data_IF_373287522642
#
_entry.id   IF_373287522642
#
_cell.length_a   1.000
_cell.length_b   1.000
_cell.length_c   1.000
_cell.angle_alpha   90.00
_cell.angle_beta   90.00
_cell.angle_gamma   90.00
#
_symmetry.space_group_name_H-M   'P 1'
#
loop_
_entity.id
_entity.type
_entity.pdbx_description
1 polymer ?
#
# COMPACT_ATOMS: atom_id res chain seq x y z
N UNK A 1 -6.46 26.60 -8.16
CA UNK A 1 -5.07 26.73 -9.24
C UNK A 1 -4.59 25.65 -8.61
N UNK A 2 -4.68 24.45 -9.27
CA UNK A 2 -4.20 22.83 -8.94
C UNK A 2 -2.88 22.91 -9.51
N UNK A 3 -2.17 23.88 -8.76
CA UNK A 3 -0.97 24.31 -9.49
C UNK A 3 0.26 22.80 -8.49
N UNK A 4 1.44 22.94 -9.75
CA UNK A 4 2.12 21.36 -9.69
C UNK A 4 3.03 21.55 -8.19
N UNK A 5 2.60 20.18 -7.42
CA UNK A 5 3.44 20.30 -6.00
C UNK A 5 4.76 20.10 -6.73
N UNK A 6 5.69 20.98 -5.78
CA UNK A 6 6.93 21.22 -6.21
C UNK A 6 7.66 19.40 -5.68
N UNK A 7 8.55 19.19 -6.16
CA UNK A 7 9.15 17.83 -6.17
C UNK A 7 9.22 17.31 -4.51
N UNK A 8 9.38 18.53 -3.79
CA UNK A 8 9.76 18.14 -2.10
C UNK A 8 7.94 18.13 -1.71
N UNK A 9 7.58 18.64 -2.31
CA UNK A 9 5.58 18.41 -1.62
C UNK A 9 5.46 17.08 -1.97
N UNK A 10 5.55 16.27 -3.20
CA UNK A 10 5.67 15.19 -4.08
C UNK A 10 6.08 14.29 -2.95
N UNK A 11 7.44 14.48 -2.33
CA UNK A 11 7.97 13.64 -1.60
C UNK A 11 7.42 13.35 0.13
N UNK A 12 7.06 14.89 0.38
CA UNK A 12 5.98 14.79 1.40
C UNK A 12 4.73 13.95 1.58
N UNK A 13 4.32 13.76 0.07
CA UNK A 13 3.09 13.50 0.00
C UNK A 13 3.21 11.67 -0.10
N UNK A 14 4.07 11.62 -0.61
CA UNK A 14 4.41 9.71 -0.95
C UNK A 14 4.94 9.37 0.29
N UNK A 15 5.51 9.92 1.28
CA UNK A 15 6.15 10.04 2.65
C UNK A 15 4.48 9.51 3.62
N UNK A 16 3.61 10.31 3.59
CA UNK A 16 2.72 10.43 4.39
C UNK A 16 1.99 9.08 3.64
N UNK A 17 1.71 8.80 2.44
CA UNK A 17 1.15 7.88 1.94
C UNK A 17 2.16 6.54 2.30
N UNK A 18 2.93 6.36 1.94
CA UNK A 18 3.62 5.05 2.82
C UNK A 18 3.99 5.28 3.84
N UNK A 19 3.80 5.53 4.86
CA UNK A 19 3.02 5.89 6.70
C UNK A 19 1.82 5.03 6.32
N UNK A 20 0.59 5.45 5.78
CA UNK A 20 -0.51 5.49 5.66
C UNK A 20 -0.49 3.75 5.15
N UNK A 21 0.17 3.45 4.40
CA UNK A 21 -0.05 2.29 3.44
C UNK A 21 0.62 0.78 4.70
N UNK A 22 1.43 1.84 5.40
CA UNK A 22 2.22 0.49 6.24
C UNK A 22 0.98 0.08 7.74
N UNK A 23 1.14 1.55 8.14
CA UNK A 23 -0.36 1.44 9.16
C UNK A 23 -1.07 0.44 8.73
N UNK A 24 -2.21 0.76 7.30
CA UNK A 24 -2.92 -0.09 7.27
C UNK A 24 -2.74 -1.38 6.95
N UNK A 25 -1.71 -1.89 6.06
CA UNK A 25 -1.03 -3.04 6.50
C UNK A 25 -1.07 -3.88 7.65
N UNK A 26 -0.62 -3.03 8.39
CA UNK A 26 -0.18 -3.72 10.06
C UNK A 26 -1.88 -3.95 10.48
N UNK A 27 -2.45 -3.01 10.34
CA UNK A 27 -4.19 -3.40 11.08
C UNK A 27 -4.64 -4.27 10.74
N UNK A 28 -5.12 -4.45 9.14
CA UNK A 28 -4.64 -5.56 8.46
C UNK A 28 -4.46 -6.94 8.97
N UNK A 29 -2.83 -7.14 9.03
CA UNK A 29 -1.94 -8.46 9.61
C UNK A 29 -2.74 -8.52 10.92
N UNK A 30 -3.11 -7.29 11.66
CA UNK A 30 -3.42 -7.53 13.20
C UNK A 30 -5.13 -8.08 13.33
N UNK A 31 -5.83 -7.44 12.27
CA UNK A 31 -7.02 -8.23 12.18
C UNK A 31 -6.72 -9.50 11.91
N UNK A 32 -6.28 -9.97 11.34
CA UNK A 32 -5.79 -11.58 10.82
C UNK A 32 -5.74 -12.30 12.41
N UNK A 33 -4.53 -12.00 13.35
CA UNK A 33 -4.63 -12.42 14.95
C UNK A 33 -5.57 -11.72 15.52
N UNK A 34 -6.44 -10.88 15.64
CA UNK A 34 -7.82 -10.95 16.28
C UNK A 34 -8.75 -11.84 16.18
N UNK A 35 -9.25 -12.38 15.05
CA UNK A 35 -9.48 -13.66 14.98
C UNK A 35 -9.07 -15.25 15.00
N UNK A 36 -7.81 -15.16 15.87
CA UNK A 36 -7.30 -16.29 16.64
C UNK A 36 -6.60 -16.26 17.72
N UNK A 37 -5.02 -15.81 17.97
CA UNK A 37 -4.02 -16.16 18.73
C UNK A 37 -4.19 -14.48 19.69
N UNK A 38 -4.93 -13.60 19.25
CA UNK A 38 -5.39 -12.09 19.16
C UNK A 38 -6.95 -12.17 20.27
N UNK A 39 -7.33 -12.87 20.00
CA UNK A 39 -8.97 -13.55 20.52
C UNK A 39 -9.20 -12.36 21.62
N UNK A 40 -10.25 -11.75 21.65
CA UNK A 40 -10.70 -10.39 22.43
C UNK A 40 -10.04 -9.54 22.19
N UNK A 41 -8.98 -8.89 21.71
CA UNK A 41 -7.70 -7.93 21.21
C UNK A 41 -8.45 -7.20 20.22
N UNK A 42 -8.85 -5.80 20.32
CA UNK A 42 -8.68 -4.96 18.91
C UNK A 42 -7.70 -5.03 18.13
N UNK A 43 -7.69 -4.93 16.78
CA UNK A 43 -6.76 -4.79 15.82
C UNK A 43 -5.49 -4.08 16.42
N UNK A 44 -6.21 -2.48 16.34
CA UNK A 44 -5.31 -0.99 16.77
C UNK A 44 -4.65 -1.35 18.21
N UNK A 45 -4.78 -2.38 19.10
CA UNK A 45 -4.47 -2.76 20.44
C UNK A 45 -2.90 -3.99 20.11
N UNK A 46 -3.37 -4.92 19.49
CA UNK A 46 -2.75 -5.78 18.81
C UNK A 46 -1.71 -5.18 18.38
N UNK A 47 -1.88 -4.12 17.11
CA UNK A 47 -0.44 -3.53 16.53
C UNK A 47 0.52 -2.90 17.56
N UNK A 48 -0.15 -2.01 18.13
CA UNK A 48 0.62 -1.30 19.39
C UNK A 48 1.19 -1.82 20.18
N UNK A 49 0.92 -3.19 20.38
CA UNK A 49 1.55 -4.27 21.05
C UNK A 49 2.92 -4.80 20.55
N UNK A 50 2.68 -5.44 19.38
CA UNK A 50 3.41 -5.73 18.45
C UNK A 50 4.77 -5.29 18.18
N UNK A 51 4.13 -3.59 17.67
CA UNK A 51 5.17 -2.71 17.52
C UNK A 51 6.28 -2.22 18.55
N UNK A 52 5.62 -2.07 19.82
CA UNK A 52 6.18 -1.55 21.24
C UNK A 52 7.14 -2.69 21.63
N UNK A 53 6.88 -3.88 21.72
CA UNK A 53 7.78 -5.28 22.32
C UNK A 53 8.18 -4.68 23.58
N UNK A 54 6.87 -4.41 24.18
CA UNK A 54 7.15 -4.47 25.53
C UNK A 54 7.07 -6.28 26.60
N UNK A 55 7.99 -6.62 26.79
CA UNK A 55 7.97 -7.66 27.55
C UNK A 55 7.28 -7.70 28.51
N UNK A 56 7.21 -6.96 29.28
CA UNK A 56 6.34 -6.54 30.45
C UNK A 56 4.51 -6.57 30.39
N UNK A 57 4.20 -6.99 29.10
CA UNK A 57 2.88 -6.92 28.61
C UNK A 57 2.62 -8.21 28.36
N UNK A 58 1.59 -8.53 29.33
CA UNK A 58 1.43 -9.93 29.24
C UNK A 58 0.32 -9.62 27.69
N UNK A 59 -0.01 -9.32 27.19
CA UNK A 59 -0.91 -9.40 25.71
C UNK A 59 0.70 -9.68 25.05
N UNK A 60 1.88 -8.90 24.92
CA UNK A 60 3.04 -8.77 24.24
C UNK A 60 3.49 -10.41 24.80
N UNK A 61 3.76 -10.93 25.42
CA UNK A 61 4.12 -12.64 25.89
C UNK A 61 3.29 -13.50 25.31
N UNK A 62 1.58 -13.33 25.02
CA UNK A 62 0.63 -14.48 24.58
C UNK A 62 0.99 -13.89 22.78
N UNK A 63 1.22 -12.95 22.27
CA UNK A 63 1.46 -12.22 20.59
C UNK A 63 2.77 -12.69 20.39
N UNK A 64 4.10 -12.88 21.41
CA UNK A 64 5.16 -12.71 20.83
C UNK A 64 5.29 -14.05 19.30
N UNK A 65 5.15 -15.30 20.25
CA UNK A 65 4.84 -16.41 19.13
C UNK A 65 4.83 -16.20 17.67
N UNK A 66 3.86 -15.24 17.35
CA UNK A 66 3.11 -14.98 16.11
C UNK A 66 3.96 -13.38 15.36
N UNK A 67 5.05 -13.14 15.84
CA UNK A 67 5.07 -11.42 15.74
C UNK A 67 6.02 -11.42 14.15
N UNK A 68 6.51 -12.30 14.25
CA UNK A 68 7.33 -12.74 12.67
C UNK A 68 6.68 -13.28 11.57
N UNK A 69 5.96 -13.81 12.23
CA UNK A 69 4.85 -13.90 10.88
C UNK A 69 3.92 -12.75 10.91
N UNK A 70 3.49 -12.64 11.51
CA UNK A 70 2.62 -11.49 11.57
C UNK A 70 3.41 -9.98 10.53
N UNK A 71 4.80 -9.34 11.20
CA UNK A 71 5.03 -8.88 10.20
C UNK A 71 5.97 -9.10 8.43
N UNK A 72 5.58 -10.29 8.43
CA UNK A 72 6.16 -10.98 7.09
C UNK A 72 4.09 -10.78 6.12
N UNK A 73 3.83 -11.07 6.80
CA UNK A 73 2.35 -10.82 6.58
C UNK A 73 2.16 -9.17 6.19
N UNK A 74 2.52 -8.66 6.79
CA UNK A 74 2.10 -6.92 6.37
C UNK A 74 3.63 -6.47 4.95
N UNK A 75 4.25 -7.51 5.18
CA UNK A 75 5.67 -7.27 3.75
C UNK A 75 4.41 -7.77 2.38
N UNK A 76 4.05 -9.38 2.52
CA UNK A 76 3.29 -9.74 1.59
C UNK A 76 1.95 -8.78 1.33
N UNK A 77 1.26 -8.31 2.52
CA UNK A 77 0.08 -7.31 2.20
C UNK A 77 0.71 -6.03 1.52
N UNK A 78 1.78 -4.90 1.70
CA UNK A 78 2.41 -4.03 1.18
C UNK A 78 2.59 -4.09 -0.36
N UNK A 79 3.52 -5.36 -0.65
CA UNK A 79 3.64 -5.80 -2.07
C UNK A 79 3.12 -5.47 -3.35
N UNK A 80 2.22 -5.35 -3.03
CA UNK A 80 0.77 -5.69 -4.47
C UNK A 80 0.20 -3.98 -4.12
N UNK A 81 0.42 -3.00 -2.96
CA UNK A 81 -0.15 -2.03 -3.33
C UNK A 81 0.19 -0.83 -3.61
N UNK A 82 1.49 -0.96 -4.21
CA UNK A 82 2.41 0.29 -4.83
C UNK A 82 2.72 0.11 -6.70
N UNK A 83 2.00 -0.60 -7.18
CA UNK A 83 1.42 -1.30 -8.34
C UNK A 83 0.78 0.25 -8.70
N UNK A 84 1.17 1.53 -9.79
CA UNK A 84 0.76 2.40 -10.08
C UNK A 84 -0.10 2.11 -11.57
N UNK A 85 -0.54 0.65 -12.28
CA UNK A 85 -0.90 0.51 -13.05
C UNK A 85 -2.41 1.21 -13.25
N UNK A 86 -3.52 0.41 -11.57
CA UNK A 86 -4.70 1.46 -11.28
C UNK A 86 -4.41 2.68 -12.43
N UNK A 87 -3.87 3.59 -11.17
CA UNK A 87 -3.65 5.00 -11.88
C UNK A 87 -3.67 5.18 -12.95
N UNK A 88 -2.67 4.75 -13.56
CA UNK A 88 -2.32 4.83 -15.39
C UNK A 88 -3.44 4.41 -16.23
N UNK A 89 -4.24 3.44 -15.50
CA UNK A 89 -5.16 3.09 -16.23
C UNK A 89 -6.41 3.70 -16.35
N UNK A 90 -6.87 4.66 -15.42
CA UNK A 90 -7.73 5.64 -15.05
C UNK A 90 -7.01 6.85 -15.77
N UNK A 91 -6.19 7.29 -16.06
CA UNK A 91 -5.33 8.42 -16.12
C UNK A 91 -5.75 8.43 -17.67
N UNK A 92 -5.02 7.61 -18.37
CA UNK A 92 -5.33 7.01 -19.82
C UNK A 92 -6.75 6.69 -20.10
N UNK A 93 -7.92 6.28 -19.38
CA UNK A 93 -9.01 6.37 -19.56
C UNK A 93 -9.68 7.90 -19.72
N UNK A 94 -9.25 8.51 -19.13
CA UNK A 94 -9.52 10.23 -18.66
C UNK A 94 -8.33 10.90 -19.99
N UNK A 95 -7.94 10.39 -21.00
CA UNK A 95 -7.59 10.99 -21.83
C UNK A 95 -5.93 11.35 -21.79
N UNK A 96 -5.22 11.29 -20.58
CA UNK A 96 -3.84 11.67 -20.47
C UNK A 96 -2.69 10.37 -22.11
N UNK A 97 -1.92 11.40 -22.03
CA UNK A 97 -1.15 11.10 -22.87
C UNK A 97 -0.32 9.85 -22.41
N UNK A 98 0.65 9.03 -23.46
CA UNK A 98 1.61 8.03 -22.57
C UNK A 98 3.17 8.86 -22.53
N UNK A 99 3.01 10.24 -23.16
CA UNK A 99 4.16 11.19 -23.09
C UNK A 99 3.79 11.79 -21.50
N UNK A 100 2.36 12.39 -21.47
CA UNK A 100 1.98 12.75 -20.07
C UNK A 100 1.89 11.69 -18.74
N UNK A 101 1.50 10.67 -18.98
CA UNK A 101 1.89 9.51 -18.15
C UNK A 101 3.05 9.28 -17.97
N UNK A 102 4.25 8.76 -19.09
CA UNK A 102 5.87 9.29 -18.66
C UNK A 102 5.96 10.14 -17.74
N UNK A 103 6.19 11.59 -18.19
CA UNK A 103 6.05 12.81 -17.50
C UNK A 103 6.02 12.11 -15.82
N UNK A 104 4.42 11.92 -15.43
CA UNK A 104 3.87 12.01 -14.03
C UNK A 104 4.81 10.42 -13.30
N UNK A 105 5.28 9.56 -14.37
CA UNK A 105 6.12 8.82 -13.63
C UNK A 105 7.87 8.92 -13.64
N UNK A 106 8.30 10.07 -14.21
CA UNK A 106 10.09 10.18 -14.50
C UNK A 106 10.27 9.31 -15.40
N UNK A 107 9.52 8.95 -16.45
CA UNK A 107 9.74 7.92 -17.19
C UNK A 107 9.74 7.97 -18.96
N UNK A 108 10.81 7.84 -19.52
CA UNK A 108 10.09 7.91 -21.39
C UNK A 108 8.75 7.62 -21.83
N UNK A 109 8.38 8.00 -22.49
CA UNK A 109 6.84 7.98 -23.20
C UNK A 109 7.01 6.09 -23.62
N UNK A 110 7.55 5.71 -24.35
CA UNK A 110 8.38 4.46 -24.99
C UNK A 110 8.09 3.43 -23.77
N UNK A 111 8.85 3.88 -22.47
CA UNK A 111 8.77 2.88 -21.30
C UNK A 111 7.58 2.76 -20.79
N UNK A 112 6.48 4.34 -20.75
CA UNK A 112 5.24 4.32 -20.39
C UNK A 112 4.52 3.15 -20.61
N UNK A 113 4.23 3.33 -21.89
CA UNK A 113 3.72 2.19 -23.35
C UNK A 113 3.76 1.28 -22.76
N UNK A 114 4.81 0.47 -23.30
CA UNK A 114 5.45 -0.74 -23.03
C UNK A 114 5.57 -1.52 -21.99
N UNK A 115 5.17 -0.59 -20.74
CA UNK A 115 5.00 -1.02 -19.54
C UNK A 115 3.32 -1.45 -18.87
N UNK A 116 2.84 -0.61 -19.59
CA UNK A 116 1.59 -0.27 -19.25
C UNK A 116 -0.23 -0.70 -20.34
N UNK A 117 0.44 -0.55 -21.31
CA UNK A 117 -0.52 -0.25 -22.56
C UNK A 117 -1.10 -1.98 -22.42
N UNK A 118 -0.77 -3.06 -22.25
CA UNK A 118 -1.52 -4.61 -22.00
C UNK A 118 -2.12 -4.44 -20.74
N UNK A 119 -2.06 -3.62 -20.28
CA UNK A 119 -3.21 -3.21 -18.53
C UNK A 119 -4.06 -2.85 -19.08
N UNK A 120 -4.55 -1.18 -19.28
CA UNK A 120 -5.59 -0.83 -19.94
C UNK A 120 -6.20 -1.61 -20.47
N UNK A 121 -5.76 -1.91 -21.55
CA UNK A 121 -6.36 -2.91 -22.46
C UNK A 121 -7.39 -4.13 -21.88
N UNK A 122 -6.81 -4.62 -20.56
CA UNK A 122 -7.24 -5.81 -20.00
C UNK A 122 -8.22 -5.27 -19.11
N UNK A 123 -8.37 -4.07 -18.63
CA UNK A 123 -9.73 -3.82 -17.84
C UNK A 123 -11.00 -3.33 -18.47
N UNK A 124 -10.51 -2.64 -19.58
CA UNK A 124 -11.42 -2.50 -20.63
C UNK A 124 -12.69 -3.79 -20.97
N UNK A 125 -12.22 -4.86 -20.92
CA UNK A 125 -12.76 -5.94 -21.15
C UNK A 125 -13.46 -6.83 -19.89
N UNK A 126 -13.65 -6.21 -18.76
CA UNK A 126 -15.24 -7.00 -18.29
C UNK A 126 -16.61 -6.65 -18.09
N UNK A 127 -17.06 -6.49 -19.05
CA UNK A 127 -18.65 -6.21 -18.84
C UNK A 127 -19.30 -6.67 -17.70
N UNK A 128 -20.07 -5.35 -17.56
CA UNK A 128 -21.12 -5.69 -16.25
C UNK A 128 -21.95 -6.82 -15.77
#
# INVERSE_FOLDING_TARGET
>A
MFDDLSGEEIATQQDRIAAAALASARRVASTCLADGPGLGLEPDRITDVLIRRDAADPVFERLAPFEERWALLVIRLLHAVLDPAPAVADAHARGASWADIGGALGIARQTAHNRFSGKVVSEELVPK
#
